data_IF_494286158365
#
_entry.id   IF_494286158365
#
_cell.length_a   1.000
_cell.length_b   1.000
_cell.length_c   1.000
_cell.angle_alpha   90.00
_cell.angle_beta   90.00
_cell.angle_gamma   90.00
#
_symmetry.space_group_name_H-M   'P 1'
#
loop_
_entity.id
_entity.type
_entity.pdbx_description
1 polymer ?
#
# COMPACT_ATOMS: atom_id res chain seq x y z
N UNK A 1 -13.75 -15.13 -1.83
CA UNK A 1 -12.44 -14.70 -0.86
C UNK A 1 -12.26 -13.15 -0.90
N UNK A 2 -12.32 -12.41 -0.10
CA UNK A 2 -12.33 -10.73 -0.23
C UNK A 2 -10.22 -11.12 0.18
N UNK A 3 -9.40 -10.21 -1.21
CA UNK A 3 -8.39 -10.47 -1.07
C UNK A 3 -7.50 -9.57 0.34
N UNK A 4 -8.50 -8.79 0.56
CA UNK A 4 -7.94 -8.03 1.55
C UNK A 4 -8.25 -8.90 3.19
N UNK A 5 -8.80 -9.49 3.24
CA UNK A 5 -9.46 -10.45 4.78
C UNK A 5 -7.89 -12.09 4.55
N UNK A 6 -8.02 -12.27 3.53
CA UNK A 6 -7.04 -13.11 3.48
C UNK A 6 -5.41 -12.40 3.52
N UNK A 7 -5.08 -11.57 3.14
CA UNK A 7 -4.10 -10.54 3.48
C UNK A 7 -3.86 -10.72 4.75
N UNK A 8 -4.69 -9.81 5.76
CA UNK A 8 -4.56 -9.65 6.79
C UNK A 8 -4.31 -11.07 7.78
N UNK A 9 -4.98 -12.14 7.19
CA UNK A 9 -4.83 -13.59 8.00
C UNK A 9 -3.24 -14.09 7.80
N UNK A 10 -3.10 -13.93 6.76
CA UNK A 10 -1.64 -14.19 5.71
C UNK A 10 -0.53 -13.47 7.01
N UNK A 11 -0.58 -12.06 6.50
CA UNK A 11 0.00 -11.18 7.82
C UNK A 11 0.14 -11.87 9.13
N UNK A 12 -0.67 -12.09 10.14
CA UNK A 12 -0.64 -12.71 11.17
C UNK A 12 0.11 -13.54 11.05
N UNK A 13 -0.62 -14.67 10.22
CA UNK A 13 0.49 -15.58 10.66
C UNK A 13 1.69 -15.64 10.29
N UNK A 14 2.55 -14.86 9.12
CA UNK A 14 3.80 -14.35 8.87
C UNK A 14 4.53 -13.66 10.24
N UNK A 15 3.74 -12.91 10.63
CA UNK A 15 4.63 -12.13 12.14
C UNK A 15 4.28 -13.53 13.19
N UNK A 16 3.15 -14.24 13.73
CA UNK A 16 3.20 -14.78 14.52
C UNK A 16 4.84 -16.38 14.11
N UNK A 17 5.13 -16.17 13.01
CA UNK A 17 6.00 -17.53 12.14
C UNK A 17 7.65 -16.75 12.70
N UNK A 18 7.81 -15.44 12.35
CA UNK A 18 9.02 -14.98 12.63
C UNK A 18 9.46 -14.65 13.81
N UNK A 19 8.14 -14.24 14.69
CA UNK A 19 8.09 -13.89 16.18
C UNK A 19 9.38 -14.96 16.86
N UNK A 20 9.27 -16.38 16.25
CA UNK A 20 9.80 -17.18 17.24
C UNK A 20 10.93 -17.20 16.67
N UNK A 21 11.88 -16.26 15.88
CA UNK A 21 13.11 -16.40 15.30
C UNK A 21 13.83 -15.25 15.55
N UNK A 22 12.94 -13.95 15.92
CA UNK A 22 13.42 -12.59 16.26
C UNK A 22 12.55 -11.96 16.87
N UNK A 23 12.84 -10.89 17.57
CA UNK A 23 12.36 -9.73 18.63
C UNK A 23 10.76 -9.48 17.85
N UNK A 24 9.96 -9.61 18.76
CA UNK A 24 8.67 -9.15 17.91
C UNK A 24 8.66 -7.72 17.68
N UNK A 25 8.84 -7.13 18.46
CA UNK A 25 8.76 -5.56 17.88
C UNK A 25 9.32 -5.19 16.46
N UNK A 26 10.32 -6.04 16.33
CA UNK A 26 11.30 -5.71 14.96
C UNK A 26 10.40 -6.14 13.84
N UNK A 27 9.69 -7.47 14.20
CA UNK A 27 9.25 -8.42 13.44
C UNK A 27 7.90 -7.46 13.24
N UNK A 28 7.26 -6.87 13.85
CA UNK A 28 6.11 -6.11 13.39
C UNK A 28 5.75 -4.94 12.75
N UNK A 29 7.05 -4.29 13.24
CA UNK A 29 7.73 -3.28 12.70
C UNK A 29 7.49 -3.06 10.76
N UNK A 30 8.23 -4.46 10.60
CA UNK A 30 8.56 -5.02 9.40
C UNK A 30 7.47 -5.31 8.13
N UNK A 31 6.69 -5.48 9.09
CA UNK A 31 5.18 -5.93 8.33
C UNK A 31 4.28 -5.08 8.58
N UNK A 32 4.35 -3.35 9.07
CA UNK A 32 3.48 -2.61 8.93
C UNK A 32 3.25 -2.13 7.47
N UNK A 33 3.98 -2.11 6.18
CA UNK A 33 3.72 -1.65 5.21
C UNK A 33 1.92 -1.97 4.95
N UNK A 34 2.25 -3.20 5.12
CA UNK A 34 0.42 -3.99 4.96
C UNK A 34 -0.67 -3.22 5.87
N UNK A 35 -0.34 -3.19 6.64
CA UNK A 35 -1.48 -1.69 7.34
C UNK A 35 -2.06 -1.09 6.57
N UNK A 36 -0.73 -0.50 5.67
CA UNK A 36 -1.15 1.18 5.52
C UNK A 36 -1.42 0.75 3.44
N UNK A 37 -1.39 -0.83 3.40
CA UNK A 37 -1.56 -0.76 1.67
C UNK A 37 -2.87 -1.34 1.92
N UNK A 38 -3.11 -2.13 2.36
CA UNK A 38 -4.36 -3.40 2.96
C UNK A 38 -5.87 -1.80 2.87
N UNK A 39 -5.65 -1.00 3.41
CA UNK A 39 -6.97 0.06 3.23
C UNK A 39 -6.85 0.49 1.39
N UNK A 40 -6.29 1.15 0.95
CA UNK A 40 -5.88 1.29 -0.18
C UNK A 40 -6.50 -0.27 -1.00
N UNK A 41 -6.88 -0.92 -1.36
CA UNK A 41 -7.54 -2.57 -1.37
C UNK A 41 -8.58 -2.38 -1.54
N UNK A 42 -9.40 -1.72 -0.76
CA UNK A 42 -10.92 -2.02 0.10
C UNK A 42 -11.48 -0.27 0.03
N UNK A 43 -10.83 0.31 0.25
CA UNK A 43 -11.77 1.50 0.29
C UNK A 43 -12.51 1.78 -1.11
N UNK A 44 -13.30 2.45 -1.11
CA UNK A 44 -14.53 2.63 -1.83
C UNK A 44 -15.03 4.06 -1.86
N UNK A 45 -14.66 4.87 -0.94
CA UNK A 45 -14.42 6.28 -0.99
C UNK A 45 -13.40 7.31 -1.46
N UNK A 46 -13.46 7.67 -2.14
CA UNK A 46 -12.37 8.44 -3.48
C UNK A 46 -11.19 9.48 -2.16
N UNK A 47 -12.23 10.40 -0.63
CA UNK A 47 -11.30 10.56 -0.06
C UNK A 47 -10.68 10.20 0.70
N UNK A 48 -11.13 8.79 1.39
CA UNK A 48 -10.49 8.21 2.35
C UNK A 48 -9.57 7.66 1.13
N UNK A 49 -9.58 7.11 0.40
CA UNK A 49 -8.26 6.39 -0.52
C UNK A 49 -7.33 7.32 -0.76
N UNK A 50 -7.53 8.68 -0.70
CA UNK A 50 -6.61 10.02 -0.97
C UNK A 50 -5.90 9.90 0.39
N UNK A 51 -6.84 9.98 1.40
CA UNK A 51 -6.20 10.10 2.70
C UNK A 51 -5.30 8.88 3.32
N UNK A 52 -5.92 7.67 3.02
CA UNK A 52 -4.49 6.36 3.24
C UNK A 52 -3.58 6.63 2.57
N UNK A 53 -3.19 7.34 0.93
CA UNK A 53 -2.43 7.04 -0.27
C UNK A 53 -1.12 8.14 0.48
N UNK A 54 -1.55 9.19 1.12
CA UNK A 54 -1.00 10.59 1.17
C UNK A 54 -0.41 9.78 2.73
N UNK A 55 -1.13 9.48 3.52
CA UNK A 55 0.07 8.19 4.74
C UNK A 55 0.80 7.73 4.09
N UNK A 56 0.73 6.84 3.48
CA UNK A 56 1.50 5.70 2.80
C UNK A 56 2.65 6.43 2.45
N UNK A 57 2.58 7.62 1.04
CA UNK A 57 3.75 8.33 1.06
C UNK A 57 4.33 9.17 1.68
N UNK A 58 3.68 9.21 3.13
CA UNK A 58 4.58 10.16 4.21
C UNK A 58 5.47 9.05 4.63
N UNK A 59 5.38 7.51 5.15
CA UNK A 59 5.88 7.17 5.67
C UNK A 59 7.03 6.35 4.55
N UNK A 60 6.67 6.04 3.74
CA UNK A 60 7.40 5.38 2.37
C UNK A 60 7.35 6.33 1.08
N UNK A 61 7.78 7.41 1.20
CA UNK A 61 8.43 8.65 0.07
C UNK A 61 8.98 7.55 -1.40
N UNK A 62 9.29 6.60 -0.82
CA UNK A 62 10.02 5.92 -2.58
C UNK A 62 9.04 5.18 -3.05
N UNK A 63 7.73 5.46 -2.88
CA UNK A 63 6.66 4.16 -3.15
C UNK A 63 6.43 4.79 -4.61
N UNK A 64 6.75 4.35 -5.65
CA UNK A 64 5.90 4.71 -7.19
C UNK A 64 4.68 4.93 -7.06
N UNK A 65 4.47 5.62 -7.77
CA UNK A 65 2.92 6.12 -8.78
C UNK A 65 2.45 4.41 -9.35
N UNK A 66 3.67 4.17 -10.37
CA UNK A 66 3.29 2.84 -10.80
C UNK A 66 2.38 1.81 -10.13
N UNK A 67 3.29 1.57 -9.13
CA UNK A 67 2.78 0.44 -7.88
C UNK A 67 1.00 0.68 -7.42
N UNK A 68 0.82 1.94 -6.92
CA UNK A 68 -0.19 2.15 -6.55
C UNK A 68 -1.71 2.56 -7.91
N UNK A 69 -1.34 2.56 -8.92
CA UNK A 69 -1.78 2.56 -10.11
C UNK A 69 -1.91 0.56 -10.82
N UNK A 70 -1.36 -0.11 -10.40
CA UNK A 70 -1.35 -1.59 -10.76
C UNK A 70 -2.24 -2.41 -9.66
N UNK A 71 -2.27 -1.25 -8.34
CA UNK A 71 -3.38 -1.92 -7.40
C UNK A 71 -4.86 -1.65 -8.16
N UNK A 72 -5.25 -0.32 -8.23
CA UNK A 72 -5.95 0.12 -9.04
C UNK A 72 -6.68 -0.58 -10.09
N UNK A 73 -5.62 -1.18 -10.98
CA UNK A 73 -6.10 -1.75 -12.28
C UNK A 73 -6.44 -3.37 -11.95
N UNK A 74 -6.16 -3.87 -10.88
CA UNK A 74 -6.22 -4.99 -10.32
C UNK A 74 -7.29 -5.31 -9.51
N UNK A 75 -7.86 -4.28 -9.15
CA UNK A 75 -9.48 -4.35 -8.20
C UNK A 75 -10.71 -3.83 -8.81
N UNK A 76 -11.18 -5.79 -8.43
CA UNK A 76 -11.92 -6.53 -9.07
C UNK A 76 -13.43 -6.21 -8.81
N UNK A 77 -13.43 -4.75 -7.84
CA UNK A 77 -14.47 -4.48 -6.73
C UNK A 77 -14.99 -3.24 -7.60
N UNK A 78 -14.02 -2.36 -8.25
CA UNK A 78 -14.00 -1.41 -9.18
C UNK A 78 -14.67 -1.51 -10.77
N UNK A 79 -15.54 -0.13 -11.27
CA UNK A 79 -15.90 0.09 -12.62
C UNK A 79 -15.09 0.30 -13.03
N UNK A 80 -14.39 0.62 -14.52
CA UNK A 80 -13.89 1.25 -14.82
C UNK A 80 -13.58 2.94 -15.28
N UNK A 81 -14.90 3.35 -14.54
CA UNK A 81 -15.45 4.75 -14.83
C UNK A 81 -14.19 5.06 -13.04
N UNK A 82 -14.52 4.19 -11.76
CA UNK A 82 -14.11 3.87 -11.03
C UNK A 82 -12.53 4.22 -10.53
N UNK A 83 -11.69 3.06 -11.38
CA UNK A 83 -10.60 3.50 -11.51
C UNK A 83 -9.85 4.72 -12.11
N UNK A 84 -10.62 5.23 -13.13
CA UNK A 84 -10.12 6.25 -14.14
C UNK A 84 -10.23 7.20 -13.03
N UNK A 85 -11.34 7.85 -12.26
CA UNK A 85 -11.92 8.84 -11.23
C UNK A 85 -9.80 8.37 -9.96
N UNK A 86 -9.88 7.24 -9.63
CA UNK A 86 -9.12 6.87 -8.78
C UNK A 86 -7.39 7.38 -9.24
N UNK A 87 -7.73 6.65 -10.25
CA UNK A 87 -5.97 6.99 -11.12
C UNK A 87 -5.66 8.81 -11.36
N UNK A 88 -6.82 9.18 -11.36
CA UNK A 88 -6.74 10.75 -11.98
C UNK A 88 -6.46 11.31 -10.38
N UNK A 89 -7.21 11.24 -9.50
CA UNK A 89 -6.68 11.30 -7.83
C UNK A 89 -5.13 10.92 -7.59
N UNK A 90 -4.49 10.32 -8.09
CA UNK A 90 -3.43 10.01 -8.26
C UNK A 90 -2.50 11.38 -7.94
N UNK A 91 -2.58 12.31 -8.88
CA UNK A 91 -2.23 13.40 -9.30
C UNK A 91 -1.84 13.78 -8.46
N UNK A 92 -3.04 13.96 -7.06
CA UNK A 92 -3.04 15.13 -5.71
C UNK A 92 -2.30 14.53 -4.96
N UNK A 93 -1.45 13.30 -4.94
CA UNK A 93 -0.90 12.61 -4.54
C UNK A 93 0.34 12.79 -4.33
N UNK A 94 0.89 12.48 -5.36
CA UNK A 94 2.37 12.46 -6.40
C UNK A 94 2.58 13.76 -6.75
N UNK A 95 2.84 14.76 -6.25
CA UNK A 95 3.27 16.17 -6.75
C UNK A 95 5.00 16.07 -7.37
N UNK A 96 5.32 16.89 -7.26
CA UNK A 96 7.09 17.11 -8.02
C UNK A 96 7.23 16.22 -6.81
N UNK A 97 8.13 15.32 -7.60
CA UNK A 97 8.99 14.42 -7.03
C UNK A 97 9.52 14.69 -5.65
N UNK A 98 9.36 14.17 -4.36
CA UNK A 98 10.28 14.57 -3.22
C UNK A 98 11.98 14.41 -2.90
N UNK A 99 12.34 15.37 -3.18
CA UNK A 99 13.96 15.02 -2.76
C UNK A 99 14.00 14.66 -1.87
N UNK A 100 13.90 12.57 -1.71
CA UNK A 100 13.88 12.47 -0.35
C UNK A 100 14.79 10.84 -0.72
N UNK A 101 15.79 10.93 -0.14
CA UNK A 101 17.21 10.02 -0.14
C UNK A 101 16.89 8.70 0.76
N UNK A 102 15.57 8.38 0.99
CA UNK A 102 15.51 7.62 2.36
C UNK A 102 15.14 6.36 1.75
N UNK A 103 15.76 5.37 1.44
CA UNK A 103 14.66 4.39 0.65
C UNK A 103 14.39 3.34 1.44
N UNK A 104 13.46 2.84 1.34
CA UNK A 104 12.63 1.61 2.03
C UNK A 104 12.25 0.27 1.17
N UNK A 105 11.58 -0.38 1.59
CA UNK A 105 11.24 -1.89 1.38
C UNK A 105 10.86 -1.31 -1.10
N UNK A 106 10.06 -0.69 -0.54
CA UNK A 106 10.02 -0.09 -1.76
C UNK A 106 10.47 0.35 -2.97
N UNK A 107 11.66 0.44 -2.55
CA UNK A 107 13.05 0.61 -3.58
C UNK A 107 13.49 -0.46 -4.19
N UNK A 108 13.22 -1.46 -3.63
CA UNK A 108 13.47 -2.39 -4.03
C UNK A 108 12.42 -3.71 -4.82
N UNK A 109 10.96 -3.08 -5.15
CA UNK A 109 10.08 -3.87 -6.17
C UNK A 109 10.07 -3.47 -7.01
N UNK A 110 10.35 -3.95 -7.56
CA UNK A 110 10.99 -4.22 -9.08
C UNK A 110 9.48 -5.04 -10.19
N UNK A 111 8.45 -4.23 -10.26
CA UNK A 111 7.81 -4.95 -10.98
C UNK A 111 6.43 -4.58 -11.58
N UNK A 112 6.93 -3.05 -11.60
CA UNK A 112 5.50 -2.61 -11.70
C UNK A 112 5.81 -1.35 -13.09
#
# INVERSE_FOLDING_TARGET
EDCSDKLKSDEKRLIQTFCKFADPQEVKNSFMPFDKIIPLLTTKNDDLFVVELKSLILVYPDIKKEFIKSIIKKRTDLNDSDKKNLIERLKECFGEEPKHNKKTLFSRLTGF
#
